data_IF_018320140904
#
_entry.id   IF_018320140904
#
_cell.length_a   1.000
_cell.length_b   1.000
_cell.length_c   1.000
_cell.angle_alpha   90.00
_cell.angle_beta   90.00
_cell.angle_gamma   90.00
#
_symmetry.space_group_name_H-M   'P 1'
#
loop_
_entity.id
_entity.type
_entity.pdbx_description
1 polymer ?
#
# COMPACT_ATOMS: atom_id res chain seq x y z
N UNK A 1 9.31 -38.82 -15.67
CA UNK A 1 9.06 -37.27 -14.61
C UNK A 1 7.77 -38.19 -13.84
N UNK A 2 7.76 -38.33 -12.65
CA UNK A 2 6.47 -38.45 -11.51
C UNK A 2 5.89 -37.37 -11.43
N UNK A 3 4.74 -37.34 -12.16
CA UNK A 3 3.45 -36.61 -11.65
C UNK A 3 3.23 -36.27 -10.30
N UNK A 4 4.05 -34.97 -10.13
CA UNK A 4 3.93 -34.45 -8.32
C UNK A 4 2.09 -34.38 -8.50
N UNK A 5 1.51 -35.33 -8.25
CA UNK A 5 -0.01 -34.01 -7.97
C UNK A 5 0.00 -33.59 -6.50
N UNK A 6 -0.77 -32.41 -6.41
CA UNK A 6 -0.68 -31.89 -5.24
C UNK A 6 -2.36 -31.99 -4.66
N UNK A 7 -2.03 -32.22 -3.51
CA UNK A 7 -3.37 -32.88 -2.74
C UNK A 7 -4.65 -31.77 -2.83
N UNK A 8 -5.73 -32.10 -2.80
CA UNK A 8 -6.85 -31.07 -3.02
C UNK A 8 -6.62 -30.12 -1.56
N UNK A 9 -6.67 -30.49 -0.35
CA UNK A 9 -6.68 -30.02 0.62
C UNK A 9 -4.94 -29.02 0.44
N UNK A 10 -4.15 -29.31 -0.23
CA UNK A 10 -3.08 -28.56 -0.22
C UNK A 10 -3.65 -26.93 -1.30
N UNK A 11 -3.96 -27.56 -2.14
CA UNK A 11 -4.99 -26.50 -3.46
C UNK A 11 -5.61 -25.76 -2.64
N UNK A 12 -6.46 -26.10 -2.00
CA UNK A 12 -7.49 -25.29 -0.90
C UNK A 12 -7.12 -24.48 0.34
N UNK A 13 -6.14 -24.82 0.81
CA UNK A 13 -5.59 -24.32 1.42
C UNK A 13 -4.72 -22.73 0.64
N UNK A 14 -3.72 -23.00 -0.45
CA UNK A 14 -3.54 -21.80 -1.41
C UNK A 14 -4.59 -21.15 -1.95
N UNK A 15 -5.59 -21.44 -1.88
CA UNK A 15 -6.65 -20.85 -2.69
C UNK A 15 -7.15 -19.80 -1.49
N UNK A 16 -7.03 -18.09 -2.13
CA UNK A 16 -7.53 -17.11 -1.56
C UNK A 16 -9.09 -16.38 -2.30
N UNK A 17 -10.32 -17.20 -1.97
CA UNK A 17 -11.44 -17.06 -2.50
C UNK A 17 -11.74 -15.37 -2.07
N UNK A 18 -12.85 -14.99 -2.50
CA UNK A 18 -13.16 -13.55 -2.48
C UNK A 18 -13.94 -13.23 -0.69
N UNK A 19 -14.43 -14.35 -0.44
CA UNK A 19 -14.73 -14.82 1.00
C UNK A 19 -13.63 -14.96 2.01
N UNK A 20 -12.67 -15.29 1.78
CA UNK A 20 -11.92 -15.29 2.66
C UNK A 20 -11.14 -13.71 2.81
N UNK A 21 -11.77 -13.03 2.74
CA UNK A 21 -10.88 -11.36 2.73
C UNK A 21 -11.26 -11.00 3.74
N UNK A 22 -9.75 -10.53 4.68
CA UNK A 22 -10.37 -9.90 6.28
C UNK A 22 -9.74 -8.45 5.84
N UNK A 23 -10.58 -7.31 6.19
CA UNK A 23 -9.89 -6.50 6.31
C UNK A 23 -9.48 -5.55 7.59
N UNK A 24 -8.39 -5.20 7.38
CA UNK A 24 -7.54 -4.18 8.62
C UNK A 24 -8.09 -2.72 8.15
N UNK A 25 -9.40 -2.28 9.09
CA UNK A 25 -9.12 -0.66 8.88
C UNK A 25 -8.24 0.63 9.82
N UNK A 26 -7.45 -0.47 10.36
CA UNK A 26 -6.42 0.47 11.40
C UNK A 26 -4.86 -0.18 10.91
N UNK A 27 -4.58 -0.73 9.64
CA UNK A 27 -3.38 -0.87 9.09
C UNK A 27 -2.07 -0.01 8.94
N UNK A 28 -2.76 1.49 8.85
CA UNK A 28 -1.56 2.13 8.62
C UNK A 28 -1.76 3.74 9.56
N UNK A 29 -0.49 4.11 9.81
CA UNK A 29 -0.68 5.96 10.76
C UNK A 29 -1.83 6.78 10.01
N UNK A 30 -2.43 6.36 8.64
CA UNK A 30 -3.24 7.70 8.17
C UNK A 30 -5.26 7.09 8.41
N UNK A 31 -4.85 5.77 9.38
CA UNK A 31 -6.18 5.46 9.69
C UNK A 31 -7.48 6.12 10.26
N UNK A 32 -6.96 7.57 11.02
CA UNK A 32 -7.93 8.48 11.19
C UNK A 32 -8.11 9.66 10.57
N UNK A 33 -7.44 9.35 9.70
CA UNK A 33 -6.98 11.10 8.94
C UNK A 33 -8.01 10.96 8.28
N UNK A 34 -9.01 12.43 8.05
CA UNK A 34 -9.76 12.73 7.13
C UNK A 34 -9.79 12.12 5.44
N UNK A 35 -10.42 11.74 5.21
CA UNK A 35 -10.45 11.46 3.42
C UNK A 35 -9.72 10.01 3.72
N UNK A 36 -8.94 9.07 4.71
CA UNK A 36 -8.20 7.69 4.53
C UNK A 36 -8.86 7.03 5.65
N UNK A 37 -9.80 7.30 6.44
CA UNK A 37 -10.52 6.64 7.33
C UNK A 37 -11.20 5.65 7.49
N UNK A 38 -11.43 5.56 5.18
CA UNK A 38 -12.51 4.66 5.52
C UNK A 38 -11.63 3.48 4.51
N UNK A 39 -10.74 3.66 4.28
CA UNK A 39 -9.72 2.01 3.55
C UNK A 39 -9.74 0.55 4.37
N UNK A 40 -10.15 -0.17 3.53
CA UNK A 40 -10.63 -1.61 4.02
C UNK A 40 -8.48 -1.96 3.19
N UNK A 41 -8.12 -2.54 4.14
CA UNK A 41 -6.57 -3.08 3.68
C UNK A 41 -6.44 -4.50 3.70
N UNK A 42 -6.41 -5.40 3.28
CA UNK A 42 -6.35 -6.78 2.83
C UNK A 42 -4.56 -7.17 2.54
N UNK A 43 -4.44 -8.40 3.45
CA UNK A 43 -3.19 -9.02 2.82
C UNK A 43 -3.40 -10.53 2.78
N UNK A 44 -2.75 -10.67 1.62
CA UNK A 44 -3.27 -11.91 1.02
C UNK A 44 -1.89 -13.50 1.19
N UNK A 45 -0.79 -12.55 0.92
CA UNK A 45 0.80 -13.20 0.79
C UNK A 45 1.59 -12.24 1.55
N UNK A 46 1.96 -12.31 2.97
CA UNK A 46 2.93 -12.04 3.69
C UNK A 46 2.38 -11.01 3.94
N UNK A 47 2.79 -10.09 5.35
CA UNK A 47 1.91 -8.58 5.63
C UNK A 47 1.68 -7.67 5.32
N UNK A 48 3.12 -7.72 3.88
CA UNK A 48 3.40 -6.19 3.39
C UNK A 48 3.85 -5.39 4.36
N UNK A 49 3.89 -4.10 4.50
CA UNK A 49 4.02 -3.04 5.33
C UNK A 49 3.06 -2.52 6.06
N UNK A 50 2.43 -3.51 6.47
CA UNK A 50 1.43 -2.98 7.39
C UNK A 50 1.71 -2.90 8.89
N UNK A 51 1.23 -1.76 9.87
CA UNK A 51 1.82 -1.16 10.98
C UNK A 51 1.49 -1.92 11.69
N UNK A 52 0.29 -2.93 11.58
CA UNK A 52 -0.88 -3.24 13.13
C UNK A 52 -0.53 -4.87 12.63
N UNK A 53 0.07 -5.16 14.39
CA UNK A 53 0.31 -6.51 14.47
C UNK A 53 -0.62 -7.60 14.57
N UNK A 54 -1.91 -6.96 14.39
CA UNK A 54 -3.53 -7.84 14.18
C UNK A 54 -3.54 -7.83 12.87
N UNK A 55 -3.02 -7.73 12.05
CA UNK A 55 -2.82 -7.50 10.23
C UNK A 55 -3.84 -9.16 10.07
N UNK A 56 -4.84 -9.77 9.81
CA UNK A 56 -4.38 -10.84 9.33
C UNK A 56 -3.99 -11.17 7.70
N UNK A 57 -3.19 -12.46 7.73
CA UNK A 57 -2.63 -12.25 6.52
C UNK A 57 -3.24 -14.05 6.32
N UNK A 58 -3.39 -14.14 4.89
CA UNK A 58 -4.06 -15.08 4.73
C UNK A 58 -2.95 -16.32 4.26
N UNK A 59 -1.89 -15.90 3.78
CA UNK A 59 -0.79 -17.03 3.32
C UNK A 59 0.37 -16.13 3.88
N UNK A 60 1.42 -17.32 4.99
CA UNK A 60 1.87 -15.92 5.75
C UNK A 60 3.51 -16.77 5.02
N UNK A 61 3.40 -17.90 4.03
CA UNK A 61 4.67 -18.97 3.69
C UNK A 61 5.44 -17.64 2.96
N UNK A 62 6.60 -18.08 2.70
CA UNK A 62 7.36 -17.02 2.08
C UNK A 62 7.34 -17.26 0.54
N UNK A 63 7.27 -16.19 -0.59
CA UNK A 63 7.16 -16.39 -1.58
C UNK A 63 7.81 -15.65 -2.73
N UNK A 64 8.81 -14.78 -1.70
CA UNK A 64 9.78 -13.67 -2.33
C UNK A 64 8.96 -12.35 -3.12
N UNK A 65 7.69 -12.00 -2.57
CA UNK A 65 6.80 -10.91 -2.66
C UNK A 65 5.67 -11.05 -2.05
N UNK A 66 4.70 -9.93 -1.63
CA UNK A 66 4.12 -9.57 -0.54
C UNK A 66 2.64 -9.34 -1.56
N UNK A 67 1.51 -9.67 -1.83
CA UNK A 67 0.28 -9.48 -1.85
C UNK A 67 -0.58 -9.24 -1.14
N UNK A 68 -1.43 -7.96 -1.45
CA UNK A 68 -2.56 -7.32 -0.49
C UNK A 68 -3.14 -6.27 -1.89
N UNK A 69 -4.26 -6.08 -0.67
CA UNK A 69 -5.30 -4.86 -1.67
C UNK A 69 -5.66 -3.39 -0.86
N UNK A 70 -6.04 -2.53 -1.55
CA UNK A 70 -6.26 -1.79 -0.64
C UNK A 70 -7.95 -1.89 -1.22
N UNK A 71 -9.20 -1.63 -0.63
CA UNK A 71 -10.66 -1.23 -0.66
C UNK A 71 -10.80 0.01 -0.28
N UNK A 72 -11.46 1.11 -1.23
CA UNK A 72 -11.59 2.34 -1.15
C UNK A 72 -12.70 2.74 -1.21
N UNK A 73 -13.83 3.34 -0.46
CA UNK A 73 -15.12 4.09 -1.32
C UNK A 73 -14.71 5.56 -1.96
N UNK A 74 -15.46 6.16 -3.06
CA UNK A 74 -15.20 7.36 -3.53
C UNK A 74 -14.58 8.71 -2.79
N UNK A 75 -13.77 9.07 -3.01
CA UNK A 75 -13.10 10.03 -2.28
C UNK A 75 -12.23 9.70 -1.32
N UNK A 76 -11.45 8.49 -0.85
CA UNK A 76 -10.85 8.25 0.15
C UNK A 76 -9.90 7.97 -0.52
N UNK A 77 -8.74 8.35 0.28
CA UNK A 77 -7.01 8.34 0.16
C UNK A 77 -6.81 7.12 0.77
N UNK A 78 -4.85 6.77 0.00
CA UNK A 78 -3.73 6.11 0.82
C UNK A 78 -3.12 7.17 0.84
N UNK A 79 -2.46 7.79 1.51
CA UNK A 79 -1.72 9.02 1.63
C UNK A 79 -0.39 9.00 1.39
N UNK A 80 0.50 10.14 0.93
CA UNK A 80 2.03 10.05 0.51
C UNK A 80 2.87 9.08 1.39
N UNK A 81 3.19 8.03 0.39
CA UNK A 81 4.54 7.08 1.03
C UNK A 81 5.32 6.62 0.43
N UNK A 82 6.54 6.17 0.49
CA UNK A 82 7.20 5.33 -0.14
C UNK A 82 8.08 4.01 0.06
N UNK A 83 8.74 3.13 -0.18
CA UNK A 83 8.53 1.70 0.06
C UNK A 83 10.45 1.61 -0.61
N UNK A 84 10.95 0.00 0.39
CA UNK A 84 12.46 0.49 0.03
C UNK A 84 12.22 -0.54 -0.82
N UNK A 85 11.15 -1.50 -1.63
CA UNK A 85 11.03 -2.80 -2.69
C UNK A 85 10.35 -1.80 -3.83
N UNK A 86 10.31 -2.99 -4.96
CA UNK A 86 9.56 -2.19 -6.18
C UNK A 86 7.68 -2.76 -5.86
N UNK A 87 7.23 -2.00 -6.24
CA UNK A 87 5.58 -2.06 -6.14
C UNK A 87 4.82 -2.12 -7.59
N UNK A 88 3.98 -2.74 -7.39
CA UNK A 88 3.01 -2.57 -8.81
C UNK A 88 1.57 -2.73 -8.41
N UNK A 89 0.97 -1.79 -8.83
CA UNK A 89 -0.72 -1.51 -8.31
C UNK A 89 -1.40 -1.97 -10.15
N UNK A 90 -2.03 -3.02 -9.18
CA UNK A 90 -3.18 -3.67 -10.46
C UNK A 90 -4.61 -3.19 -10.15
N UNK A 91 -5.09 -2.54 -11.16
CA UNK A 91 -6.68 -1.70 -10.55
C UNK A 91 -7.55 -2.94 -11.20
N UNK A 92 -8.04 -3.56 -9.82
CA UNK A 92 -8.96 -4.53 -9.80
C UNK A 92 -10.48 -3.74 -9.91
N UNK A 93 -10.78 -2.65 -10.41
CA UNK A 93 -11.99 -2.12 -9.62
C UNK A 93 -11.81 -1.09 -9.63
N UNK A 94 -12.83 0.04 -9.79
CA UNK A 94 -12.76 1.89 -10.02
C UNK A 94 -11.77 2.64 -10.35
N UNK A 95 -11.79 3.90 -10.50
CA UNK A 95 -11.23 4.67 -10.94
C UNK A 95 -10.00 5.60 -10.17
N UNK A 96 -8.76 5.24 -9.95
CA UNK A 96 -7.86 5.68 -8.89
C UNK A 96 -6.76 6.45 -9.86
N UNK A 97 -6.92 7.99 -9.06
CA UNK A 97 -5.78 8.87 -9.16
C UNK A 97 -4.77 8.68 -8.77
N UNK A 98 -3.41 8.23 -9.05
CA UNK A 98 -2.04 7.70 -8.91
C UNK A 98 -0.96 9.11 -8.38
N UNK A 99 -0.96 9.55 -7.62
CA UNK A 99 -0.02 10.89 -7.18
C UNK A 99 1.16 10.63 -6.70
N UNK A 100 2.21 11.47 -7.31
CA UNK A 100 3.59 10.95 -6.77
C UNK A 100 3.83 12.65 -6.55
N UNK A 101 5.70 12.88 -5.85
CA UNK A 101 6.44 13.57 -5.34
C UNK A 101 6.19 13.87 -3.33
N UNK A 102 6.82 14.50 -2.94
CA UNK A 102 6.54 14.58 -1.43
C UNK A 102 5.36 15.12 -0.86
N UNK A 103 5.31 15.78 -1.86
CA UNK A 103 3.45 16.73 -1.88
C UNK A 103 2.71 16.43 -2.51
N UNK A 104 3.04 14.88 -3.66
CA UNK A 104 2.12 14.57 -4.43
C UNK A 104 1.76 15.24 -5.42
N UNK A 105 2.99 16.46 -5.72
CA UNK A 105 2.40 17.50 -7.24
C UNK A 105 3.74 17.14 -8.17
N UNK A 106 4.45 16.30 -8.09
CA UNK A 106 5.26 15.88 -9.30
C UNK A 106 4.35 15.56 -10.60
N UNK A 107 3.76 14.48 -10.25
CA UNK A 107 2.55 14.34 -11.29
C UNK A 107 1.41 13.35 -11.16
N UNK A 108 0.59 13.00 -11.78
CA UNK A 108 -0.47 12.00 -11.74
C UNK A 108 -0.85 11.11 -12.54
N UNK A 109 -1.14 10.26 -12.60
CA UNK A 109 -2.04 9.09 -13.52
C UNK A 109 -3.32 8.85 -13.11
N UNK A 110 -4.36 8.99 -14.14
CA UNK A 110 -5.54 8.12 -13.68
C UNK A 110 -5.52 6.65 -14.06
N UNK A 111 -5.81 6.01 -13.12
CA UNK A 111 -5.75 4.34 -13.51
C UNK A 111 -7.27 4.13 -13.60
N UNK A 112 -7.55 3.15 -14.50
CA UNK A 112 -8.97 2.65 -14.80
C UNK A 112 -8.77 0.71 -14.51
N UNK A 113 -9.92 -0.03 -14.66
CA UNK A 113 -9.89 -1.31 -14.32
C UNK A 113 -8.89 -2.10 -15.10
N UNK A 114 -8.45 -2.77 -14.92
CA UNK A 114 -7.07 -3.89 -15.67
C UNK A 114 -5.81 -3.05 -15.89
N UNK A 115 -5.76 -1.90 -15.40
CA UNK A 115 -4.57 -1.19 -15.87
C UNK A 115 -3.64 -1.75 -14.71
N UNK A 116 -2.29 -2.33 -15.10
CA UNK A 116 -1.28 -2.41 -14.36
C UNK A 116 -0.04 -1.49 -14.37
N UNK A 117 0.70 -1.00 -13.26
CA UNK A 117 1.33 0.60 -12.78
C UNK A 117 2.54 -0.40 -12.04
N UNK A 118 3.86 -0.25 -12.76
CA UNK A 118 4.62 -0.44 -11.78
C UNK A 118 5.38 1.12 -11.16
N UNK A 119 5.69 1.03 -9.66
CA UNK A 119 6.24 2.06 -9.21
C UNK A 119 7.44 2.03 -8.94
N UNK A 120 8.40 2.93 -8.93
CA UNK A 120 9.86 2.86 -8.60
C UNK A 120 9.57 2.66 -7.39
N UNK A 121 10.96 2.38 -6.65
CA UNK A 121 11.38 2.72 -5.14
C UNK A 121 11.77 4.01 -5.02
N UNK A 122 11.89 4.52 -3.68
CA UNK A 122 12.43 5.52 -3.19
C UNK A 122 11.51 7.07 -3.80
N UNK A 123 10.24 6.31 -4.45
CA UNK A 123 9.50 7.80 -4.68
C UNK A 123 8.10 8.02 -3.90
N UNK A 124 7.91 9.02 -3.20
CA UNK A 124 6.42 9.02 -2.82
C UNK A 124 5.29 8.99 -3.47
N UNK A 125 4.46 8.35 -3.52
CA UNK A 125 3.14 7.99 -3.96
C UNK A 125 2.02 7.98 -3.15
N UNK A 126 0.90 8.49 -3.49
CA UNK A 126 -0.04 8.00 -3.41
C UNK A 126 -1.50 7.79 -4.12
N UNK A 127 -2.69 7.53 -3.39
CA UNK A 127 -4.05 7.25 -4.83
C UNK A 127 -5.04 7.46 -4.01
N UNK A 128 -5.93 7.93 -4.94
CA UNK A 128 -7.23 8.45 -4.62
C UNK A 128 -8.27 7.41 -5.24
N UNK A 129 -9.41 6.59 -4.59
CA UNK A 129 -10.43 6.11 -5.74
C UNK A 129 -11.49 7.36 -6.01
N UNK A 130 -11.15 7.50 -7.04
CA UNK A 130 -12.00 9.34 -7.76
C UNK A 130 -13.33 8.59 -8.35
N UNK A 131 -13.27 7.31 -8.69
CA UNK A 131 -14.77 6.53 -9.23
C UNK A 131 -16.06 6.54 -8.33
N UNK A 132 -17.21 6.19 -9.02
CA UNK A 132 -18.50 6.65 -8.63
C UNK A 132 -18.94 5.63 -7.04
N UNK A 133 -17.87 4.77 -7.79
CA UNK A 133 -18.17 3.37 -6.52
C UNK A 133 -17.10 2.79 -5.84
N UNK A 134 -17.26 1.82 -4.93
CA UNK A 134 -16.17 1.58 -4.49
C UNK A 134 -15.44 1.04 -5.35
N UNK A 135 -13.99 1.35 -4.92
CA UNK A 135 -12.30 0.56 -5.80
C UNK A 135 -11.88 -0.40 -4.98
N UNK A 136 -10.94 -0.96 -5.75
CA UNK A 136 -10.02 -2.08 -5.31
C UNK A 136 -8.48 -1.96 -6.44
N UNK A 137 -8.18 -1.32 -5.28
CA UNK A 137 -6.70 -2.04 -6.02
C UNK A 137 -5.79 -2.64 -5.68
N UNK A 138 -5.28 -3.52 -6.27
CA UNK A 138 -4.32 -4.91 -5.69
C UNK A 138 -2.32 -4.05 -5.92
N UNK A 139 -2.11 -4.56 -5.19
CA UNK A 139 -0.46 -3.80 -4.25
C UNK A 139 0.30 -5.25 -4.39
N UNK A 140 1.43 -5.33 -5.25
CA UNK A 140 2.39 -6.38 -4.84
C UNK A 140 3.75 -5.67 -4.93
N UNK A 141 3.95 -5.98 -3.72
CA UNK A 141 5.53 -5.65 -3.13
C UNK A 141 6.58 -6.51 -3.33
N UNK A 142 7.79 -6.57 -3.96
CA UNK A 142 9.17 -7.02 -3.93
C UNK A 142 9.05 -7.51 -2.89
N UNK A 143 10.41 -9.15 -2.72
CA UNK A 143 10.68 -9.51 -1.48
C UNK A 143 9.81 -9.97 -0.01
N UNK A 144 10.11 -10.90 0.20
CA UNK A 144 9.50 -11.30 1.86
C UNK A 144 9.59 -10.36 2.88
N UNK A 145 10.65 -9.67 3.18
CA UNK A 145 10.93 -8.49 3.90
C UNK A 145 10.72 -7.38 3.07
N UNK A 146 9.93 -6.21 3.49
CA UNK A 146 10.04 -5.49 2.37
C UNK A 146 10.28 -4.30 3.11
N UNK A 147 10.81 -4.41 4.57
CA UNK A 147 11.27 -3.52 5.31
C UNK A 147 11.08 -1.92 5.71
N UNK A 148 9.67 -2.07 5.57
CA UNK A 148 8.19 -1.27 5.92
C UNK A 148 8.00 -0.08 4.66
N UNK A 149 8.06 1.22 5.20
CA UNK A 149 7.04 2.29 4.58
C UNK A 149 7.26 3.70 5.47
N UNK A 150 7.95 4.40 4.50
CA UNK A 150 8.20 5.79 5.15
C UNK A 150 6.96 6.53 4.50
N UNK A 151 6.42 7.24 5.33
CA UNK A 151 5.67 8.35 5.24
C UNK A 151 6.11 9.47 4.84
N UNK A 152 4.57 10.76 4.21
CA UNK A 152 5.27 11.86 3.58
C UNK A 152 5.61 12.51 4.58
N UNK A 153 6.63 14.00 5.26
CA UNK A 153 6.42 14.47 6.32
C UNK A 153 4.93 15.46 6.57
N UNK A 154 3.94 15.65 5.86
CA UNK A 154 2.63 16.17 6.29
C UNK A 154 2.02 14.92 6.83
N UNK A 155 2.01 13.54 6.52
CA UNK A 155 0.87 12.72 6.83
C UNK A 155 1.52 12.26 7.98
N UNK A 156 2.59 12.06 8.48
CA UNK A 156 3.07 11.99 10.10
C UNK A 156 2.51 13.27 10.57
N UNK A 157 2.87 14.51 10.44
CA UNK A 157 2.19 15.42 11.17
C UNK A 157 1.09 15.49 11.15
N UNK A 158 0.03 15.45 10.25
CA UNK A 158 -1.31 15.24 10.53
C UNK A 158 -1.51 13.72 11.00
N UNK A 159 -1.61 12.47 11.19
CA UNK A 159 -1.40 11.59 11.84
C UNK A 159 -1.39 11.76 13.60
N UNK A 160 -0.29 12.41 14.12
CA UNK A 160 -0.16 13.04 15.45
C UNK A 160 -1.07 13.56 15.63
N UNK A 161 -2.24 14.56 15.46
CA UNK A 161 -3.04 15.57 15.20
C UNK A 161 -4.59 14.63 15.96
N UNK A 162 -4.66 13.49 15.47
CA UNK A 162 -5.48 12.56 16.04
C UNK A 162 -5.51 11.61 16.29
N UNK A 163 -3.86 11.57 16.99
CA UNK A 163 -3.46 10.93 18.22
C UNK A 163 -2.90 9.49 17.77
N UNK A 164 -2.45 9.38 16.31
CA UNK A 164 -1.75 8.51 15.61
C UNK A 164 -0.24 8.72 15.42
N UNK A 165 1.00 7.58 16.18
CA UNK A 165 1.85 7.38 16.35
C UNK A 165 2.85 6.45 15.63
N UNK A 166 3.80 6.78 15.19
CA UNK A 166 4.84 5.17 14.77
C UNK A 166 6.32 5.26 15.32
N UNK A 167 6.17 4.09 16.00
CA UNK A 167 7.78 4.28 16.42
C UNK A 167 8.68 3.54 15.54
N UNK A 168 9.86 3.74 16.26
CA UNK A 168 11.16 3.32 15.17
C UNK A 168 11.06 1.70 14.19
N UNK A 169 10.34 0.93 15.40
CA UNK A 169 10.41 -0.22 14.99
C UNK A 169 8.88 -0.53 14.14
N UNK A 170 8.62 0.47 13.65
CA UNK A 170 7.11 0.23 12.45
C UNK A 170 5.92 0.46 13.37
N UNK A 171 5.94 0.07 14.33
CA UNK A 171 4.01 -0.17 14.88
C UNK A 171 3.74 0.68 15.56
N UNK A 172 2.38 0.90 14.90
CA UNK A 172 1.43 1.70 15.19
C UNK A 172 1.02 2.01 16.83
N UNK A 173 0.78 3.12 16.76
CA UNK A 173 0.48 3.72 18.59
C UNK A 173 -1.15 4.18 17.91
N UNK A 174 -2.09 3.98 18.38
CA UNK A 174 -3.51 5.21 18.40
C UNK A 174 -3.88 5.01 19.90
N UNK A 175 -3.42 6.46 20.55
CA UNK A 175 -3.65 7.20 21.78
C UNK A 175 -5.33 6.97 21.90
N UNK A 176 -6.32 7.62 20.94
CA UNK A 176 -7.40 7.49 20.89
C UNK A 176 -8.01 5.78 21.57
N UNK A 177 -7.79 4.95 20.60
CA UNK A 177 -7.99 3.89 20.67
C UNK A 177 -7.42 3.45 22.28
N UNK A 178 -6.74 3.81 22.97
CA UNK A 178 -6.34 3.10 24.63
C UNK A 178 -4.91 3.05 24.47
N UNK A 179 -3.96 3.24 23.57
CA UNK A 179 -2.48 2.61 23.62
C UNK A 179 -1.83 3.88 23.97
N UNK A 180 -1.01 3.51 25.02
CA UNK A 180 0.03 4.50 25.02
C UNK A 180 1.44 4.70 24.70
N UNK A 181 1.71 5.46 24.38
CA UNK A 181 3.14 6.19 23.63
C UNK A 181 4.52 5.44 24.41
N UNK A 182 5.25 4.86 23.54
CA UNK A 182 6.43 4.03 24.83
C UNK A 182 7.17 5.04 25.18
N UNK A 183 7.66 4.89 26.03
CA UNK A 183 8.56 5.88 26.82
C UNK A 183 10.46 5.30 26.27
N UNK A 184 10.33 4.34 25.65
CA UNK A 184 11.41 3.13 25.70
C UNK A 184 11.71 3.29 23.98
N UNK A 185 11.10 3.38 23.58
CA UNK A 185 11.07 3.45 21.69
C UNK A 185 11.10 4.31 21.06
N UNK A 186 11.97 5.00 20.45
CA UNK A 186 11.24 6.42 19.75
C UNK A 186 10.57 6.70 18.78
N UNK A 187 10.00 7.50 18.70
CA UNK A 187 9.11 7.47 17.43
C UNK A 187 9.66 8.24 16.37
N UNK A 188 9.18 7.23 15.66
CA UNK A 188 9.43 7.99 13.89
C UNK A 188 9.98 9.47 13.11
N UNK A 189 10.41 10.46 12.83
CA UNK A 189 10.33 11.20 12.36
C UNK A 189 10.44 11.37 10.70
N UNK A 190 9.51 12.82 10.46
CA UNK A 190 9.62 12.96 8.78
C UNK A 190 10.67 12.97 8.68
N UNK A 191 10.83 12.50 6.93
CA UNK A 191 12.41 12.64 6.06
C UNK A 191 13.05 14.13 6.45
N UNK A 192 13.97 13.93 6.34
CA UNK A 192 14.68 15.28 6.43
C UNK A 192 14.91 15.93 4.72
N UNK A 193 14.57 17.11 5.11
CA UNK A 193 14.83 18.03 3.56
C UNK A 193 15.77 17.31 2.70
N UNK A 194 17.16 17.65 3.22
CA UNK A 194 18.16 17.05 2.47
C UNK A 194 18.05 15.91 1.92
N UNK A 195 17.49 14.56 2.68
CA UNK A 195 17.17 13.56 1.74
C UNK A 195 16.05 13.50 0.91
N UNK A 196 15.19 14.20 0.91
CA UNK A 196 14.26 14.43 0.15
C UNK A 196 14.58 14.96 -0.89
N UNK A 197 15.27 15.72 -1.26
CA UNK A 197 15.65 16.53 -2.28
C UNK A 197 17.17 15.50 -3.34
N UNK A 198 17.66 14.20 -2.28
CA UNK A 198 18.29 13.81 -2.94
C UNK A 198 17.22 12.81 -3.76
N UNK A 199 16.15 12.69 -3.57
CA UNK A 199 15.38 11.08 -3.80
C UNK A 199 15.39 12.12 -5.64
N UNK A 200 15.31 10.34 -6.81
CA UNK A 200 15.00 11.15 -7.86
C UNK A 200 13.31 11.38 -8.34
N UNK A 201 13.35 12.78 -9.15
CA UNK A 201 12.18 12.81 -9.99
C UNK A 201 11.70 12.11 -11.07
N UNK A 202 10.71 12.07 -11.09
CA UNK A 202 10.37 11.53 -12.28
C UNK A 202 8.80 12.33 -13.26
N UNK A 203 9.05 12.86 -14.08
CA UNK A 203 8.03 13.21 -15.44
C UNK A 203 6.84 11.87 -15.29
N UNK A 204 5.55 12.99 -15.86
CA UNK A 204 4.44 12.45 -16.21
C UNK A 204 4.84 10.76 -17.32
N UNK A 205 5.61 11.37 -18.44
CA UNK A 205 6.32 10.74 -19.49
C UNK A 205 6.75 9.60 -19.06
N UNK A 206 7.61 9.64 -18.30
CA UNK A 206 8.60 8.86 -17.23
C UNK A 206 7.76 7.87 -16.65
N UNK A 207 6.51 8.04 -15.99
CA UNK A 207 5.72 7.32 -15.45
C UNK A 207 4.96 6.61 -16.10
N UNK A 208 4.50 7.36 -17.32
CA UNK A 208 3.21 6.72 -18.36
C UNK A 208 3.71 5.41 -19.10
N UNK A 209 5.48 5.74 -19.17
CA UNK A 209 6.15 4.02 -19.67
C UNK A 209 6.08 3.07 -18.96
N UNK A 210 5.49 3.41 -17.51
CA UNK A 210 5.40 1.96 -16.58
C UNK A 210 4.22 1.79 -16.68
N UNK A 211 3.24 2.38 -17.12
CA UNK A 211 1.60 1.66 -17.05
C UNK A 211 1.25 0.37 -18.40
N UNK A 212 0.42 -0.34 -18.22
CA UNK A 212 0.26 -1.38 -19.26
C UNK A 212 -1.27 -1.42 -19.06
N UNK A 213 -1.59 -0.90 -20.03
CA UNK A 213 -3.54 -0.59 -20.10
C UNK A 213 -3.75 -2.13 -20.98
N UNK A 214 -5.20 -2.93 -20.67
CA UNK A 214 -5.60 -3.52 -20.89
C UNK A 214 -5.46 -4.11 -22.74
N UNK A 215 -5.73 -2.91 -23.03
CA UNK A 215 -5.72 -2.85 -24.97
C UNK A 215 -4.20 -3.26 -25.57
N UNK A 216 -3.14 -2.85 -24.23
CA UNK A 216 -1.68 -3.11 -24.57
C UNK A 216 -1.28 -4.53 -25.05
N UNK A 217 -2.31 -4.83 -24.19
CA UNK A 217 -2.25 -6.93 -23.87
C UNK A 217 -2.82 -7.33 -25.44
N UNK A 218 -2.56 -7.10 -26.62
CA UNK A 218 -2.91 -7.75 -27.62
C UNK A 218 -1.99 -9.12 -27.85
N UNK A 219 -2.35 -10.10 -27.53
CA UNK A 219 -2.04 -11.43 -28.27
C UNK A 219 -1.72 -11.52 -29.39
N UNK A 220 -0.63 -11.73 -29.53
CA UNK A 220 -0.57 -11.81 -31.49
C UNK A 220 -0.05 -13.13 -31.35
#
# INVERSE_FOLDING_TARGET
MTDVLVPAQELDRRTIRRSDWVSCNAAFIDCRTPGSDQKSNYAFIGSGVSQNADQFVNLTELHGYNLGAAGMPNGISNNLHLHFTAEVFINFGGTFRIRWGVDGKQGEYVSNDGDVITVPTWIFRGFTNEGPDDGILLTVLGQDVTGGIIWGPSVLKEAESYGLHLTADNRLIDTVAGDVVPSDVPLIKPMRQEFIDELTSYSVEEMRQRVIQPEDRRYS
#
